data_IF_768878218480
#
_entry.id   IF_768878218480
#
_cell.length_a   1.000
_cell.length_b   1.000
_cell.length_c   1.000
_cell.angle_alpha   90.00
_cell.angle_beta   90.00
_cell.angle_gamma   90.00
#
_symmetry.space_group_name_H-M   'P 1'
#
loop_
_entity.id
_entity.type
_entity.pdbx_description
1 polymer ?
#
# COMPACT_ATOMS: atom_id res chain seq x y z
N UNK A 1 -17.31 -9.90 -6.57
CA UNK A 1 -17.43 -10.01 -4.95
C UNK A 1 -16.14 -9.05 -3.88
N UNK A 2 -14.96 -9.49 -4.07
CA UNK A 2 -14.11 -8.98 -3.13
C UNK A 2 -13.35 -7.45 -3.59
N UNK A 3 -13.24 -6.75 -5.18
CA UNK A 3 -13.21 -5.86 -5.37
C UNK A 3 -14.04 -4.53 -5.46
N UNK A 4 -15.41 -5.14 -5.48
CA UNK A 4 -16.24 -3.85 -5.53
C UNK A 4 -16.16 -3.49 -4.09
N UNK A 5 -16.08 -4.65 -2.72
CA UNK A 5 -15.99 -3.45 -1.71
C UNK A 5 -14.60 -2.93 -1.23
N UNK A 6 -13.87 -2.65 -2.02
CA UNK A 6 -12.14 -2.05 -1.81
C UNK A 6 -13.14 -0.60 -2.67
N UNK A 7 -14.07 -0.86 -3.47
CA UNK A 7 -14.52 0.58 -4.89
C UNK A 7 -15.63 1.24 -3.47
N UNK A 8 -16.59 0.49 -2.96
CA UNK A 8 -17.16 0.62 -2.13
C UNK A 8 -16.82 1.81 -1.15
N UNK A 9 -15.97 1.10 -0.39
CA UNK A 9 -15.14 1.97 0.68
C UNK A 9 -14.47 3.16 0.14
N UNK A 10 -14.01 3.17 -1.04
CA UNK A 10 -13.23 4.29 -1.62
C UNK A 10 -14.63 5.54 -1.86
N UNK A 11 -15.51 4.92 -2.46
CA UNK A 11 -16.55 5.84 -3.02
C UNK A 11 -17.39 6.42 -1.60
N UNK A 12 -17.64 5.51 -0.45
CA UNK A 12 -17.95 6.19 0.57
C UNK A 12 -16.93 7.09 1.30
N UNK A 13 -15.27 7.14 1.07
CA UNK A 13 -14.32 7.87 1.92
C UNK A 13 -14.67 9.00 0.82
N UNK A 14 -14.99 9.12 -0.39
CA UNK A 14 -14.83 10.37 -1.69
C UNK A 14 -16.34 11.25 -1.62
N UNK A 15 -17.10 10.96 -0.91
CA UNK A 15 -18.77 11.11 -0.54
C UNK A 15 -17.99 11.85 1.06
N UNK A 16 -17.78 11.27 1.84
CA UNK A 16 -17.69 12.01 3.07
C UNK A 16 -16.47 12.87 3.07
N UNK A 17 -15.43 12.88 2.00
CA UNK A 17 -14.40 14.45 2.04
C UNK A 17 -15.45 14.93 1.59
N UNK A 18 -16.13 15.03 0.74
CA UNK A 18 -16.96 15.99 -0.49
C UNK A 18 -17.85 16.97 0.57
N UNK A 19 -18.39 16.04 1.30
CA UNK A 19 -19.34 16.31 2.30
C UNK A 19 -18.62 17.27 3.76
N UNK A 20 -17.52 16.98 3.80
CA UNK A 20 -16.43 17.64 4.43
C UNK A 20 -16.63 16.97 6.40
N UNK A 21 -16.97 16.00 6.06
CA UNK A 21 -17.29 15.25 7.14
C UNK A 21 -16.29 13.74 7.59
N UNK A 22 -15.08 14.24 6.98
CA UNK A 22 -13.90 13.01 7.25
C UNK A 22 -14.07 12.69 9.13
N UNK A 23 -13.55 13.03 9.58
CA UNK A 23 -13.16 13.45 11.21
C UNK A 23 -14.43 12.76 11.89
N UNK A 24 -15.61 12.82 11.58
CA UNK A 24 -16.83 13.27 12.36
C UNK A 24 -17.14 11.62 12.16
N UNK A 25 -16.90 11.18 10.57
CA UNK A 25 -17.12 9.63 10.36
C UNK A 25 -16.00 9.03 10.56
N UNK A 26 -14.74 9.45 11.46
CA UNK A 26 -13.41 8.24 11.96
C UNK A 26 -12.65 8.04 10.69
N UNK A 27 -12.55 9.03 9.45
CA UNK A 27 -11.70 9.06 8.97
C UNK A 27 -10.62 9.41 9.12
N UNK A 28 -9.18 9.25 8.49
CA UNK A 28 -7.96 9.62 9.32
C UNK A 28 -7.68 10.87 8.99
N UNK A 29 -7.34 11.88 10.20
CA UNK A 29 -7.26 13.12 10.03
C UNK A 29 -6.03 13.97 9.16
N UNK A 30 -5.04 13.76 8.89
CA UNK A 30 -4.10 13.57 8.27
C UNK A 30 -3.94 13.09 7.46
N UNK A 31 -3.05 13.22 6.21
CA UNK A 31 -2.92 12.62 4.73
C UNK A 31 -4.62 11.54 4.68
N UNK A 32 -5.50 11.55 4.57
CA UNK A 32 -6.49 10.95 4.63
C UNK A 32 -6.54 9.89 3.16
N UNK A 33 -6.46 10.97 2.06
CA UNK A 33 -6.30 9.96 0.41
C UNK A 33 -5.23 9.33 0.37
N UNK A 34 -4.28 9.73 0.87
CA UNK A 34 -2.94 8.71 1.01
C UNK A 34 -3.18 7.72 1.50
N UNK A 35 -3.39 7.70 2.84
CA UNK A 35 -3.79 5.93 3.78
C UNK A 35 -4.49 5.48 3.21
N UNK A 36 -5.62 5.85 2.94
CA UNK A 36 -7.11 4.95 2.20
C UNK A 36 -6.30 4.76 0.51
N UNK A 37 -5.71 5.48 -0.38
CA UNK A 37 -5.11 4.49 -1.34
C UNK A 37 -4.32 3.63 -1.22
N UNK A 38 -3.06 3.67 0.04
CA UNK A 38 -2.44 2.76 0.53
C UNK A 38 -2.94 1.31 0.75
N UNK A 39 -4.07 1.29 2.03
CA UNK A 39 -4.71 0.63 2.23
C UNK A 39 -5.84 -0.44 1.14
N UNK A 40 -5.87 0.67 0.14
CA UNK A 40 -6.68 0.31 -1.04
C UNK A 40 -5.78 -1.08 -2.33
N UNK A 41 -4.59 -0.51 -1.97
CA UNK A 41 -3.23 -1.19 -2.71
C UNK A 41 -3.19 -2.78 -1.72
N UNK A 42 -3.42 -2.22 -0.93
CA UNK A 42 -2.51 -3.81 -0.15
C UNK A 42 -3.78 -4.49 -0.30
N UNK A 43 -5.43 -4.11 0.19
CA UNK A 43 -6.08 -4.89 -0.10
C UNK A 43 -6.10 -5.81 -1.19
N UNK A 44 -5.70 -4.54 -2.48
CA UNK A 44 -6.30 -5.23 -3.68
C UNK A 44 -5.19 -6.11 -4.02
N UNK A 45 -3.67 -6.07 -3.41
CA UNK A 45 -2.41 -7.07 -3.51
C UNK A 45 -2.91 -8.54 -2.94
N UNK A 46 -3.95 -8.22 -2.03
CA UNK A 46 -3.92 -9.54 -1.92
C UNK A 46 -5.00 -10.46 -2.76
N UNK A 47 -6.24 -9.96 -3.04
CA UNK A 47 -7.19 -10.24 -3.96
C UNK A 47 -6.34 -10.72 -5.26
N UNK A 48 -5.37 -10.03 -6.20
CA UNK A 48 -4.60 -10.26 -7.51
C UNK A 48 -4.38 -11.62 -6.85
N UNK A 49 -2.79 -11.87 -6.17
CA UNK A 49 -2.11 -12.80 -5.59
C UNK A 49 -3.56 -14.32 -5.36
N UNK A 50 -4.49 -14.01 -4.90
CA UNK A 50 -5.45 -15.06 -4.85
C UNK A 50 -5.64 -15.35 -6.20
N UNK A 51 -5.86 -14.52 -6.80
CA UNK A 51 -6.26 -15.06 -8.73
C UNK A 51 -5.64 -15.00 -10.02
N UNK A 52 -4.26 -14.81 -8.78
CA UNK A 52 -3.16 -15.10 -9.79
C UNK A 52 -2.19 -16.05 -9.35
N UNK A 53 -2.45 -17.12 -8.74
CA UNK A 53 -1.50 -18.11 -8.02
C UNK A 53 -0.28 -18.68 -8.70
N UNK A 54 0.18 -18.86 -10.41
CA UNK A 54 1.22 -18.32 -10.62
C UNK A 54 2.42 -16.87 -9.96
N UNK A 55 1.80 -16.06 -10.15
CA UNK A 55 2.51 -14.82 -9.41
C UNK A 55 2.71 -14.63 -8.32
N UNK A 56 4.06 -13.87 -7.73
CA UNK A 56 4.37 -13.04 -7.14
C UNK A 56 4.25 -11.96 -6.89
N UNK A 57 2.91 -11.84 -6.15
CA UNK A 57 2.19 -10.26 -5.93
C UNK A 57 1.94 -9.98 -4.78
N UNK A 58 3.27 -8.99 -4.09
CA UNK A 58 3.51 -8.36 -2.67
C UNK A 58 3.02 -6.63 -3.31
N UNK A 59 2.97 -6.49 -1.64
CA UNK A 59 3.27 -4.80 -1.37
C UNK A 59 4.16 -4.41 -0.40
N UNK A 60 4.90 -3.70 -0.47
CA UNK A 60 6.11 -3.07 0.10
C UNK A 60 6.44 -1.81 0.65
N UNK A 61 6.19 -1.32 1.79
CA UNK A 61 6.93 -0.14 2.53
C UNK A 61 8.21 0.00 2.24
N UNK A 62 8.43 0.88 1.36
CA UNK A 62 10.45 1.16 1.38
C UNK A 62 11.10 1.81 2.62
N UNK A 63 10.13 2.30 3.74
CA UNK A 63 10.55 3.11 4.40
C UNK A 63 10.90 4.71 4.29
N UNK A 64 11.04 5.50 5.04
CA UNK A 64 11.16 7.15 5.07
C UNK A 64 12.80 7.50 4.01
N UNK A 65 12.49 7.38 2.60
CA UNK A 65 13.07 7.52 1.62
C UNK A 65 13.05 9.51 1.16
N UNK A 66 14.71 10.06 1.08
CA UNK A 66 14.46 11.49 0.69
C UNK A 66 13.95 11.14 -1.02
N UNK A 67 12.88 11.92 -0.98
CA UNK A 67 12.27 11.66 -2.48
C UNK A 67 11.48 13.28 -2.53
N UNK A 68 11.33 13.50 -3.30
CA UNK A 68 10.53 15.51 -3.64
C UNK A 68 9.15 14.81 -3.02
N UNK A 69 8.50 14.08 -2.99
CA UNK A 69 7.08 13.58 -2.19
C UNK A 69 7.42 13.90 -0.81
N UNK A 70 9.16 13.72 -0.43
CA UNK A 70 9.01 14.21 1.04
C UNK A 70 9.99 15.16 1.38
N UNK A 71 9.59 16.47 0.48
CA UNK A 71 11.07 17.57 0.63
C UNK A 71 12.31 17.08 0.63
N UNK A 72 12.91 15.89 -0.24
CA UNK A 72 13.75 15.53 0.38
C UNK A 72 14.16 15.00 1.62
N UNK A 73 13.53 15.43 2.25
CA UNK A 73 13.78 14.68 3.97
C UNK A 73 13.42 12.81 3.95
N UNK A 74 13.89 12.26 4.61
CA UNK A 74 13.93 10.87 5.19
C UNK A 74 15.52 10.62 5.84
N UNK A 75 15.07 9.57 6.14
CA UNK A 75 16.15 8.63 6.82
C UNK A 75 17.03 7.80 6.01
N UNK A 76 16.61 7.47 4.97
CA UNK A 76 17.28 6.52 3.80
C UNK A 76 17.42 7.14 2.38
N UNK A 77 18.62 6.51 2.21
CA UNK A 77 18.83 7.31 0.44
C UNK A 77 17.55 6.83 -0.45
N UNK A 78 18.05 7.26 -1.75
CA UNK A 78 17.01 6.55 -3.11
C UNK A 78 17.12 5.10 -3.26
N UNK A 79 18.42 4.92 -2.99
CA UNK A 79 19.22 3.64 -3.33
C UNK A 79 18.81 2.77 -2.44
N UNK A 80 18.98 2.73 -0.90
CA UNK A 80 18.52 1.78 0.15
C UNK A 80 17.40 1.76 -0.06
N UNK A 81 15.86 3.25 -0.30
CA UNK A 81 14.73 1.98 -0.28
C UNK A 81 14.05 1.56 -1.49
N UNK A 82 15.22 2.05 -2.65
CA UNK A 82 14.95 0.73 -3.81
C UNK A 82 15.33 -0.70 -3.71
N UNK A 83 15.69 -1.39 -2.32
CA UNK A 83 16.78 -2.05 -2.44
C UNK A 83 15.55 -3.44 -2.04
N UNK A 84 14.28 -2.86 -1.35
CA UNK A 84 12.97 -3.94 -0.98
C UNK A 84 12.27 -3.95 -1.91
N UNK A 85 11.69 -3.03 -3.20
CA UNK A 85 10.81 -3.25 -4.16
C UNK A 85 11.92 -4.11 -4.94
N UNK A 86 13.37 -3.92 -4.68
CA UNK A 86 14.01 -4.52 -6.37
C UNK A 86 14.09 -6.00 -6.03
N UNK A 87 14.14 -6.41 -4.78
CA UNK A 87 14.23 -7.50 -4.08
C UNK A 87 12.74 -8.17 -3.89
N UNK A 88 11.93 -7.74 -3.77
CA UNK A 88 10.52 -8.43 -4.36
C UNK A 88 9.95 -8.87 -6.22
N UNK A 89 10.90 -7.93 -6.98
CA UNK A 89 10.33 -8.11 -8.40
C UNK A 89 11.49 -9.12 -8.67
N UNK A 90 12.63 -9.51 -7.96
CA UNK A 90 13.85 -10.66 -8.09
C UNK A 90 12.85 -12.25 -7.56
N UNK A 91 12.07 -11.96 -6.50
CA UNK A 91 12.03 -12.68 -6.12
C UNK A 91 11.24 -14.17 -7.12
N UNK A 92 11.83 -15.52 -6.67
CA UNK A 92 11.85 -16.65 -7.29
C UNK A 92 10.60 -17.21 -7.10
N UNK A 93 9.73 -18.15 -7.68
CA UNK A 93 8.54 -18.48 -8.32
C UNK A 93 8.02 -19.18 -6.66
N UNK A 94 8.60 -19.69 -6.03
CA UNK A 94 8.79 -20.30 -4.53
C UNK A 94 8.16 -19.31 -3.51
N UNK A 95 8.67 -18.21 -4.05
CA UNK A 95 8.68 -17.00 -3.00
C UNK A 95 7.02 -16.87 -2.52
N UNK A 96 6.85 -15.81 -1.89
CA UNK A 96 5.35 -15.53 -1.31
C UNK A 96 4.72 -14.51 -2.14
N UNK A 97 3.31 -14.50 -1.83
CA UNK A 97 2.69 -13.74 -2.70
C UNK A 97 1.40 -13.85 -1.83
N UNK A 98 1.15 -12.30 -1.96
CA UNK A 98 -0.11 -11.46 -1.12
C UNK A 98 -0.27 -11.16 0.37
N UNK A 99 1.64 -10.84 0.29
CA UNK A 99 2.18 -10.19 1.34
C UNK A 99 2.26 -8.89 1.67
N UNK A 100 2.73 -8.48 2.59
CA UNK A 100 3.56 -6.69 2.78
C UNK A 100 3.86 -6.99 3.22
N UNK A 101 5.74 -6.36 2.84
CA UNK A 101 6.86 -6.10 3.52
C UNK A 101 7.17 -4.40 4.02
N UNK A 102 7.70 -4.21 5.73
CA UNK A 102 8.26 -2.93 5.66
C UNK A 102 9.59 -3.44 5.43
N UNK A 103 10.34 -2.67 4.38
CA UNK A 103 11.34 -2.88 3.74
C UNK A 103 11.60 -4.17 3.54
N UNK A 104 12.57 -5.18 4.48
CA UNK A 104 12.85 -6.35 4.35
C UNK A 104 12.28 -7.59 4.62
N UNK A 105 11.37 -7.56 5.99
CA UNK A 105 10.40 -7.76 6.98
C UNK A 105 9.29 -7.75 6.25
N UNK A 106 8.70 -9.12 6.31
CA UNK A 106 6.89 -9.55 6.19
C UNK A 106 6.49 -8.76 7.70
N UNK A 107 5.44 -8.44 7.32
CA UNK A 107 4.70 -7.94 8.37
C UNK A 107 2.83 -7.84 8.49
N UNK A 108 2.18 -8.38 8.77
CA UNK A 108 0.97 -8.20 8.85
C UNK A 108 0.23 -7.01 8.41
N UNK A 109 -0.90 -7.24 7.45
CA UNK A 109 -1.83 -5.80 6.94
C UNK A 109 -2.72 -5.37 8.12
#
# INVERSE_FOLDING_TARGET
MVIERIDEVLSKYRKDYKEGSLESKGWPAFMSAYILSKAAMNAYTRILAKKLPTFRINCVCPGYVKTDVNLNTGILSVEEGAESPVRLALLRNDGPSGCFFERKEECPF
#
